data_IF_885807266629
#
_entry.id   IF_885807266629
#
_cell.length_a   1.000
_cell.length_b   1.000
_cell.length_c   1.000
_cell.angle_alpha   90.00
_cell.angle_beta   90.00
_cell.angle_gamma   90.00
#
_symmetry.space_group_name_H-M   'P 1'
#
loop_
_entity.id
_entity.type
_entity.pdbx_description
1 polymer ?
#
# COMPACT_ATOMS: atom_id res chain seq x y z
N UNK A 1 -2.34 -31.75 -51.47
CA UNK A 1 -3.16 -30.54 -50.95
C UNK A 1 -2.50 -29.77 -49.47
N UNK A 2 -1.62 -30.48 -48.70
CA UNK A 2 -1.86 -30.50 -47.02
C UNK A 2 -0.20 -29.95 -46.65
N UNK A 3 0.68 -30.11 -47.32
CA UNK A 3 2.10 -29.16 -47.47
C UNK A 3 2.10 -27.94 -47.76
N UNK A 4 1.31 -27.26 -48.79
CA UNK A 4 1.02 -25.90 -48.98
C UNK A 4 -0.12 -24.93 -48.22
N UNK A 5 -0.94 -26.05 -47.33
CA UNK A 5 -1.85 -25.49 -46.48
C UNK A 5 -1.11 -25.19 -45.43
N UNK A 6 0.02 -25.60 -44.71
CA UNK A 6 0.98 -25.28 -43.26
C UNK A 6 1.82 -24.33 -44.17
N UNK A 7 2.12 -23.70 -44.85
CA UNK A 7 2.92 -22.64 -45.00
C UNK A 7 2.46 -21.61 -45.86
N UNK A 8 1.32 -21.61 -45.99
CA UNK A 8 0.46 -20.53 -46.18
C UNK A 8 -0.26 -19.67 -45.21
N UNK A 9 -0.76 -20.28 -43.94
CA UNK A 9 -1.60 -20.10 -42.28
C UNK A 9 0.09 -19.67 -41.75
N UNK A 10 0.92 -20.07 -41.89
CA UNK A 10 2.18 -19.22 -41.45
C UNK A 10 2.48 -17.75 -41.76
N UNK A 11 1.98 -18.06 -43.23
CA UNK A 11 2.29 -16.48 -43.92
C UNK A 11 1.70 -15.82 -43.34
N UNK A 12 -0.07 -15.95 -42.81
CA UNK A 12 -1.26 -15.60 -42.31
C UNK A 12 -0.75 -14.86 -40.85
N UNK A 13 -0.56 -15.76 -40.50
CA UNK A 13 0.03 -15.50 -39.04
C UNK A 13 1.34 -14.58 -38.54
N UNK A 14 2.26 -14.41 -39.31
CA UNK A 14 3.27 -13.75 -39.74
C UNK A 14 2.81 -12.21 -40.25
N UNK A 15 2.15 -12.21 -41.12
CA UNK A 15 1.25 -11.24 -41.52
C UNK A 15 0.54 -10.71 -40.34
N UNK A 16 -0.24 -10.94 -39.79
CA UNK A 16 -1.05 -10.25 -38.29
C UNK A 16 0.22 -9.82 -37.39
N UNK A 17 1.08 -11.14 -37.08
CA UNK A 17 1.84 -10.61 -36.15
C UNK A 17 2.56 -9.30 -36.37
N UNK A 18 2.94 -9.26 -37.78
CA UNK A 18 3.85 -8.31 -38.56
C UNK A 18 3.22 -6.78 -38.15
N UNK A 19 2.00 -6.84 -38.46
CA UNK A 19 0.93 -5.62 -38.40
C UNK A 19 0.45 -5.88 -37.06
N UNK A 20 0.75 -6.15 -36.07
CA UNK A 20 0.20 -5.88 -34.58
C UNK A 20 1.60 -5.56 -33.72
N UNK A 21 2.84 -5.92 -34.38
CA UNK A 21 4.11 -5.18 -33.90
C UNK A 21 4.41 -3.88 -34.32
N UNK A 22 4.07 -3.69 -36.00
CA UNK A 22 4.33 -2.52 -36.28
C UNK A 22 3.35 -1.66 -35.61
N UNK A 23 1.66 -1.74 -35.59
CA UNK A 23 1.08 -0.80 -34.56
C UNK A 23 1.22 -0.42 -33.34
N UNK A 24 2.07 -1.53 -32.91
CA UNK A 24 2.24 -1.38 -31.55
C UNK A 24 3.55 -0.54 -31.27
N UNK A 25 4.58 -0.30 -32.39
CA UNK A 25 5.88 0.78 -32.04
C UNK A 25 5.28 1.85 -32.92
N UNK A 26 4.36 1.83 -33.54
CA UNK A 26 4.12 3.31 -34.53
C UNK A 26 3.06 4.19 -33.10
N UNK A 27 2.35 2.82 -32.34
CA UNK A 27 1.36 3.98 -31.59
C UNK A 27 2.44 4.62 -30.40
N UNK A 28 3.84 3.89 -29.71
CA UNK A 28 4.17 4.37 -28.77
C UNK A 28 5.37 4.98 -29.46
N UNK A 29 5.76 5.12 -30.61
CA UNK A 29 6.67 6.35 -31.54
C UNK A 29 5.89 7.57 -31.29
N UNK A 30 4.58 7.69 -32.19
CA UNK A 30 3.67 8.64 -32.41
C UNK A 30 2.67 9.34 -31.48
N UNK A 31 2.31 8.30 -30.54
CA UNK A 31 1.17 8.84 -29.37
C UNK A 31 1.67 9.65 -27.84
N UNK A 32 3.21 9.43 -27.85
CA UNK A 32 3.97 10.03 -26.68
C UNK A 32 4.02 11.71 -27.28
N UNK A 33 4.52 12.15 -28.78
CA UNK A 33 4.72 12.94 -29.48
C UNK A 33 3.68 14.08 -29.68
N UNK A 34 2.41 13.76 -29.00
CA UNK A 34 1.06 14.52 -30.02
C UNK A 34 0.88 15.38 -28.59
N UNK A 35 0.79 16.56 -28.76
CA UNK A 35 0.09 17.74 -28.32
C UNK A 35 -0.90 18.38 -27.57
N UNK A 36 -1.87 16.98 -27.50
CA UNK A 36 -2.80 17.00 -26.47
C UNK A 36 -3.78 15.71 -25.93
N UNK A 37 -2.48 14.19 -26.45
CA UNK A 37 -2.81 12.73 -25.88
C UNK A 37 -1.73 12.42 -25.35
N UNK A 38 -0.13 13.24 -25.41
CA UNK A 38 1.66 12.62 -24.81
C UNK A 38 1.08 12.72 -23.17
N UNK A 39 0.73 13.28 -22.67
CA UNK A 39 0.09 13.19 -21.22
C UNK A 39 -0.36 12.29 -20.47
N UNK A 40 -1.51 11.57 -20.93
CA UNK A 40 -2.26 10.94 -20.99
C UNK A 40 -1.98 9.56 -21.63
N UNK A 41 -0.79 9.50 -22.53
CA UNK A 41 -0.19 8.10 -23.04
C UNK A 41 1.16 7.75 -22.44
N UNK A 42 1.47 8.82 -21.88
CA UNK A 42 2.92 8.43 -21.06
C UNK A 42 2.05 8.03 -20.14
N UNK A 43 1.01 8.44 -19.11
CA UNK A 43 0.62 8.49 -17.42
C UNK A 43 0.34 6.91 -18.12
N UNK A 44 -0.77 6.54 -19.01
CA UNK A 44 -1.74 5.25 -18.99
C UNK A 44 -1.22 3.84 -19.84
N UNK A 45 0.11 4.31 -20.71
CA UNK A 45 0.49 3.50 -21.48
C UNK A 45 2.08 3.23 -21.13
N UNK A 46 2.84 4.05 -20.65
CA UNK A 46 4.37 3.80 -19.94
C UNK A 46 4.69 3.92 -18.48
N UNK A 47 3.77 3.63 -17.73
CA UNK A 47 3.72 3.76 -16.18
C UNK A 47 4.55 2.37 -15.76
N UNK A 48 4.32 0.99 -16.70
CA UNK A 48 4.38 0.11 -16.09
C UNK A 48 4.33 -1.16 -16.92
N UNK A 49 5.63 -1.66 -17.11
CA UNK A 49 5.38 -3.53 -17.89
C UNK A 49 4.52 -3.62 -18.45
N UNK A 50 3.41 -3.93 -17.16
CA UNK A 50 2.19 -4.60 -17.64
C UNK A 50 1.38 -3.69 -18.71
N UNK A 51 1.66 -2.56 -18.84
CA UNK A 51 0.71 -2.03 -20.06
C UNK A 51 1.38 -2.05 -20.74
N UNK A 52 2.52 -2.27 -21.27
CA UNK A 52 3.12 -2.34 -22.72
C UNK A 52 2.51 -3.87 -23.51
N UNK A 53 2.75 -4.87 -22.03
CA UNK A 53 2.09 -6.36 -22.38
C UNK A 53 0.92 -6.26 -23.19
N UNK A 54 -0.12 -5.72 -21.86
CA UNK A 54 -1.75 -5.26 -22.20
C UNK A 54 -1.34 -4.94 -23.81
N UNK A 55 -1.12 -3.51 -23.78
CA UNK A 55 -0.91 -2.46 -25.11
C UNK A 55 -0.70 -3.66 -26.30
N UNK A 56 0.36 -4.73 -26.45
CA UNK A 56 0.63 -5.27 -27.18
C UNK A 56 -0.45 -6.08 -27.47
N UNK A 57 -1.25 -7.14 -26.37
CA UNK A 57 -2.18 -7.72 -26.96
C UNK A 57 -3.50 -7.04 -27.43
N UNK A 58 -3.90 -5.50 -27.03
CA UNK A 58 -4.95 -4.93 -27.45
C UNK A 58 -4.47 -5.13 -29.02
N UNK A 59 -3.16 -4.59 -29.53
CA UNK A 59 -3.21 -4.21 -30.77
C UNK A 59 -3.13 -6.12 -31.95
N UNK A 60 -2.47 -6.82 -31.02
CA UNK A 60 -2.69 -8.10 -31.34
C UNK A 60 -4.09 -8.84 -32.12
N UNK A 61 -5.10 -8.15 -30.92
CA UNK A 61 -6.60 -8.73 -31.46
C UNK A 61 -7.02 -7.58 -32.14
N UNK A 62 -6.75 -6.59 -31.89
CA UNK A 62 -7.45 -5.55 -33.48
C UNK A 62 -6.48 -5.77 -34.78
N UNK A 63 -5.66 -6.15 -34.70
CA UNK A 63 -4.96 -6.31 -36.45
C UNK A 63 -5.55 -8.23 -36.48
N UNK A 64 -5.60 -8.86 -35.37
CA UNK A 64 -6.78 -10.11 -35.97
C UNK A 64 -8.10 -9.90 -36.61
N UNK A 65 -8.60 -9.02 -36.05
CA UNK A 65 -10.27 -8.81 -36.05
C UNK A 65 -9.94 -7.44 -37.37
N UNK A 66 -9.09 -6.68 -37.70
CA UNK A 66 -9.23 -5.68 -38.51
C UNK A 66 -8.77 -7.21 -39.99
N UNK A 67 -8.43 -7.62 -39.33
CA UNK A 67 -7.68 -9.33 -40.77
C UNK A 67 -8.86 -9.74 -41.44
N UNK A 68 -9.73 -10.39 -40.46
CA UNK A 68 -10.69 -10.92 -40.57
C UNK A 68 -12.40 -9.97 -41.41
N UNK A 69 -12.08 -8.91 -41.19
CA UNK A 69 -12.97 -7.68 -41.21
C UNK A 69 -12.61 -7.88 -43.10
N UNK A 70 -11.43 -6.99 -42.99
CA UNK A 70 -10.91 -6.89 -44.39
C UNK A 70 -10.92 -8.00 -45.54
N UNK A 71 -10.67 -9.42 -45.15
CA UNK A 71 -11.24 -10.45 -45.63
C UNK A 71 -12.87 -10.74 -45.96
N UNK A 72 -13.74 -10.37 -45.59
CA UNK A 72 -15.28 -10.24 -45.76
C UNK A 72 -15.89 -9.76 -46.94
N UNK A 73 -15.23 -8.68 -47.49
CA UNK A 73 -15.17 -7.86 -48.57
C UNK A 73 -15.19 -8.94 -50.06
N UNK A 74 -13.70 -9.69 -50.25
CA UNK A 74 -13.55 -9.90 -51.15
C UNK A 74 -14.16 -11.57 -51.54
N UNK A 75 -14.70 -12.05 -50.45
CA UNK A 75 -15.69 -13.46 -49.96
C UNK A 75 -17.07 -13.01 -50.04
N UNK A 76 -17.52 -11.85 -49.80
CA UNK A 76 -19.00 -11.27 -50.50
C UNK A 76 -18.98 -10.83 -51.86
N UNK A 77 -17.77 -11.01 -52.56
CA UNK A 77 -17.83 -10.42 -53.96
C UNK A 77 -17.80 -11.59 -54.68
N UNK A 78 -17.25 -12.70 -53.99
CA UNK A 78 -16.87 -14.25 -54.89
C UNK A 78 -18.74 -14.62 -54.80
N UNK A 79 -19.10 -14.41 -53.37
CA UNK A 79 -20.57 -14.85 -53.71
C UNK A 79 -21.82 -14.57 -54.72
N UNK A 80 -21.03 -12.64 -54.73
CA UNK A 80 -22.00 -12.67 -56.07
C UNK A 80 -21.75 -13.19 -57.26
N UNK A 81 -20.19 -13.26 -57.78
CA UNK A 81 -19.98 -13.51 -58.81
C UNK A 81 -20.41 -15.12 -59.11
N UNK A 82 -20.39 -15.47 -57.81
CA UNK A 82 -20.90 -17.28 -58.09
C UNK A 82 -22.33 -17.29 -58.62
N UNK A 83 -23.04 -16.79 -57.85
CA UNK A 83 -24.62 -16.47 -58.13
C UNK A 83 -25.02 -16.29 -59.58
N UNK A 84 -24.15 -15.11 -60.02
CA UNK A 84 -24.19 -14.38 -61.23
C UNK A 84 -23.86 -15.74 -62.25
N UNK A 85 -22.30 -16.13 -62.00
CA UNK A 85 -22.52 -17.69 -62.54
C UNK A 85 -23.53 -18.66 -63.05
N UNK A 86 -24.09 -18.82 -62.16
CA UNK A 86 -24.88 -20.21 -61.75
C UNK A 86 -26.20 -19.95 -62.29
N UNK A 87 -26.74 -18.47 -62.02
CA UNK A 87 -27.96 -17.73 -62.53
C UNK A 87 -28.34 -18.08 -63.65
N UNK A 88 -27.07 -17.77 -64.42
CA UNK A 88 -26.82 -18.15 -66.06
C UNK A 88 -27.47 -18.88 -66.50
N UNK A 89 -28.42 -18.53 -67.62
CA UNK A 89 -29.17 -19.32 -68.65
C UNK A 89 -28.60 -20.59 -69.06
N UNK A 90 -26.73 -20.12 -69.30
CA UNK A 90 -26.39 -21.31 -70.27
C UNK A 90 -25.89 -22.86 -68.75
N UNK A 91 -26.06 -22.30 -67.94
CA UNK A 91 -25.59 -23.34 -66.89
C UNK A 91 -26.93 -24.09 -66.48
N UNK A 92 -28.39 -23.18 -65.90
CA UNK A 92 -29.51 -23.43 -66.11
C UNK A 92 -29.70 -25.04 -67.45
N UNK A 93 -29.64 -24.57 -68.30
CA UNK A 93 -30.46 -25.54 -69.26
C UNK A 93 -28.99 -26.57 -70.32
N UNK A 94 -27.87 -26.78 -69.33
CA UNK A 94 -26.81 -27.52 -69.34
C UNK A 94 -27.18 -28.71 -68.66
N UNK A 95 -27.10 -30.38 -69.65
CA UNK A 95 -26.99 -31.56 -68.86
C UNK A 95 -26.21 -31.71 -67.64
N UNK A 96 -26.66 -32.36 -66.47
CA UNK A 96 -26.17 -32.28 -65.31
C UNK A 96 -24.50 -32.91 -65.23
N UNK A 97 -24.20 -33.24 -65.70
CA UNK A 97 -22.66 -33.75 -66.23
C UNK A 97 -21.82 -32.31 -66.83
N UNK A 98 -22.62 -32.02 -68.11
CA UNK A 98 -21.78 -30.16 -67.87
C UNK A 98 -21.75 -29.46 -67.33
N UNK A 99 -22.85 -28.98 -66.34
CA UNK A 99 -23.31 -28.25 -65.15
C UNK A 99 -21.70 -28.24 -63.96
N UNK A 100 -21.60 -29.85 -63.45
CA UNK A 100 -20.54 -30.50 -62.81
C UNK A 100 -19.21 -29.54 -63.48
N UNK A 101 -18.89 -29.64 -64.45
CA UNK A 101 -17.85 -29.47 -65.27
C UNK A 101 -17.60 -28.35 -65.62
N UNK A 102 -18.45 -27.67 -65.74
CA UNK A 102 -18.66 -25.92 -65.90
C UNK A 102 -18.42 -25.23 -64.40
N UNK A 103 -18.65 -25.85 -63.55
CA UNK A 103 -18.53 -25.18 -62.10
C UNK A 103 -17.56 -25.51 -61.80
N UNK A 104 -16.84 -26.58 -61.77
CA UNK A 104 -15.07 -27.00 -61.56
C UNK A 104 -14.14 -26.27 -62.28
N UNK A 105 -14.22 -26.21 -64.01
CA UNK A 105 -13.69 -25.22 -64.44
C UNK A 105 -13.36 -23.68 -63.88
N UNK A 106 -14.88 -22.72 -63.48
CA UNK A 106 -15.16 -21.86 -62.83
C UNK A 106 -14.16 -21.82 -61.32
N UNK A 107 -14.51 -23.09 -60.68
CA UNK A 107 -13.51 -22.85 -59.28
C UNK A 107 -12.11 -22.88 -59.47
N UNK A 108 -12.26 -23.69 -60.59
CA UNK A 108 -10.40 -23.96 -61.37
C UNK A 108 -9.42 -22.57 -61.61
N UNK A 109 -10.54 -21.38 -62.16
CA UNK A 109 -10.27 -20.20 -62.29
C UNK A 109 -10.16 -19.15 -60.84
N UNK A 110 -11.16 -19.22 -59.69
CA UNK A 110 -10.69 -18.37 -59.05
C UNK A 110 -9.01 -18.45 -58.53
N UNK A 111 -8.99 -16.83 -58.31
CA UNK A 111 -7.64 -16.52 -58.14
C UNK A 111 -7.41 -17.37 -56.45
N UNK A 112 -6.00 -17.42 -56.86
CA UNK A 112 -5.21 -18.50 -55.89
C UNK A 112 -5.13 -17.36 -54.22
N UNK A 113 -5.65 -16.37 -53.91
CA UNK A 113 -6.04 -15.41 -52.65
C UNK A 113 -7.11 -15.68 -52.67
N UNK A 114 -8.58 -16.35 -53.22
CA UNK A 114 -9.47 -16.51 -52.53
C UNK A 114 -9.76 -17.95 -52.24
N UNK A 115 -8.62 -18.83 -52.50
CA UNK A 115 -8.64 -20.33 -52.27
C UNK A 115 -9.04 -20.47 -50.49
N UNK A 116 -8.69 -19.56 -49.88
CA UNK A 116 -8.72 -19.60 -48.36
C UNK A 116 -10.01 -19.34 -47.98
N UNK A 117 -11.29 -18.87 -48.93
CA UNK A 117 -12.62 -18.49 -48.23
C UNK A 117 -13.42 -19.38 -47.83
N UNK A 118 -14.29 -19.07 -46.67
CA UNK A 118 -14.90 -20.60 -46.40
C UNK A 118 -15.90 -20.92 -47.67
N UNK A 119 -16.43 -20.17 -48.29
CA UNK A 119 -17.30 -20.39 -49.89
C UNK A 119 -16.02 -21.14 -50.76
N UNK A 120 -15.32 -20.94 -51.02
CA UNK A 120 -14.20 -21.36 -51.95
C UNK A 120 -14.21 -23.09 -51.38
N UNK A 121 -13.57 -23.29 -50.28
CA UNK A 121 -13.63 -24.71 -49.80
C UNK A 121 -15.08 -25.39 -49.68
N UNK A 122 -16.02 -24.43 -49.17
CA UNK A 122 -17.10 -24.99 -49.53
C UNK A 122 -17.71 -25.89 -50.69
N UNK A 123 -17.43 -24.67 -51.72
CA UNK A 123 -17.73 -25.16 -53.38
C UNK A 123 -16.84 -26.14 -53.96
N UNK A 124 -15.56 -26.27 -53.38
CA UNK A 124 -14.81 -27.34 -53.64
C UNK A 124 -15.27 -28.62 -53.26
N UNK A 125 -15.23 -29.00 -51.86
CA UNK A 125 -15.80 -29.77 -51.43
C UNK A 125 -17.33 -30.61 -51.96
N UNK A 126 -18.28 -29.60 -51.98
CA UNK A 126 -19.43 -29.82 -52.86
C UNK A 126 -19.36 -30.48 -54.35
N UNK A 127 -18.15 -29.90 -54.78
CA UNK A 127 -17.54 -29.93 -56.56
C UNK A 127 -17.19 -31.72 -56.25
N UNK A 128 -16.14 -31.90 -55.23
CA UNK A 128 -15.76 -32.91 -55.31
C UNK A 128 -16.49 -34.76 -54.82
N UNK A 129 -17.68 -33.94 -53.79
CA UNK A 129 -19.29 -34.68 -53.60
C UNK A 129 -19.62 -35.40 -54.77
N UNK A 130 -20.02 -34.02 -56.02
CA UNK A 130 -20.90 -34.72 -56.90
C UNK A 130 -20.22 -35.31 -58.19
N UNK A 131 -18.75 -34.99 -58.24
CA UNK A 131 -18.17 -35.95 -59.16
C UNK A 131 -17.91 -37.02 -58.23
N UNK A 132 -18.18 -37.60 -57.40
CA UNK A 132 -18.54 -38.97 -56.71
C UNK A 132 -19.41 -39.84 -57.29
N UNK A 133 -19.87 -40.73 -56.69
CA UNK A 133 -20.52 -41.90 -57.64
C UNK A 133 -21.86 -41.78 -56.61
N UNK A 134 -22.15 -41.34 -55.29
CA UNK A 134 -23.33 -41.24 -54.93
C UNK A 134 -23.83 -39.73 -54.93
N UNK A 135 -24.92 -39.82 -55.21
CA UNK A 135 -25.78 -38.39 -55.86
C UNK A 135 -26.60 -38.34 -55.31
N UNK A 136 -27.53 -38.80 -54.16
CA UNK A 136 -28.75 -39.02 -53.82
C UNK A 136 -28.59 -38.27 -52.33
N UNK A 137 -27.62 -37.38 -52.06
CA UNK A 137 -27.34 -36.90 -50.17
C UNK A 137 -27.01 -35.22 -50.33
N UNK A 138 -27.17 -34.87 -51.41
CA UNK A 138 -26.34 -33.55 -51.58
C UNK A 138 -27.35 -32.19 -50.50
N UNK A 139 -28.14 -32.43 -50.33
CA UNK A 139 -28.93 -31.50 -48.89
C UNK A 139 -28.23 -31.83 -47.38
N UNK A 140 -28.21 -33.27 -47.38
CA UNK A 140 -27.16 -33.72 -46.03
C UNK A 140 -26.19 -33.28 -46.34
N UNK A 141 -25.29 -33.51 -47.30
CA UNK A 141 -23.69 -32.87 -47.53
C UNK A 141 -23.20 -31.59 -47.00
N UNK A 142 -24.49 -30.52 -47.72
CA UNK A 142 -24.21 -29.16 -47.83
C UNK A 142 -24.61 -28.63 -46.74
N UNK A 143 -25.72 -29.47 -45.31
CA UNK A 143 -25.82 -29.44 -44.15
C UNK A 143 -24.67 -29.65 -43.37
N UNK A 144 -23.99 -30.58 -43.33
CA UNK A 144 -22.71 -31.26 -42.80
C UNK A 144 -21.77 -29.71 -42.97
N UNK A 145 -21.77 -29.38 -44.36
CA UNK A 145 -20.65 -28.47 -44.69
C UNK A 145 -21.19 -27.11 -43.65
N UNK A 146 -22.60 -26.60 -43.82
CA UNK A 146 -22.72 -25.58 -42.94
C UNK A 146 -22.15 -25.70 -41.38
N UNK A 147 -22.68 -27.07 -40.86
CA UNK A 147 -22.36 -27.01 -39.49
C UNK A 147 -20.83 -26.95 -38.82
N UNK A 148 -19.60 -27.81 -39.89
CA UNK A 148 -18.58 -27.48 -39.74
C UNK A 148 -17.96 -25.89 -39.93
N UNK A 149 -18.91 -25.37 -40.86
CA UNK A 149 -18.16 -24.24 -40.89
C UNK A 149 -18.41 -22.88 -40.21
N UNK A 150 -19.74 -23.33 -39.14
CA UNK A 150 -19.97 -23.14 -38.14
C UNK A 150 -18.85 -23.11 -36.93
N UNK A 151 -18.45 -24.27 -36.95
CA UNK A 151 -17.66 -24.57 -35.74
C UNK A 151 -16.32 -24.03 -35.83
N UNK A 152 -16.06 -24.26 -37.32
CA UNK A 152 -14.52 -23.48 -37.64
C UNK A 152 -14.76 -21.87 -37.40
N UNK A 153 -15.80 -20.99 -37.23
CA UNK A 153 -15.89 -20.12 -37.39
C UNK A 153 -15.85 -19.92 -35.75
N UNK A 154 -16.20 -20.39 -34.81
CA UNK A 154 -16.25 -20.83 -33.14
C UNK A 154 -14.83 -20.43 -32.93
N UNK A 155 -14.01 -21.38 -33.66
CA UNK A 155 -12.75 -21.79 -33.42
C UNK A 155 -12.07 -20.68 -33.63
N UNK A 156 -12.10 -20.13 -34.71
CA UNK A 156 -11.53 -18.83 -35.44
C UNK A 156 -11.43 -17.87 -34.28
N UNK A 157 -12.29 -17.38 -33.23
CA UNK A 157 -12.20 -16.76 -32.56
C UNK A 157 -12.27 -16.66 -31.38
N UNK A 158 -11.49 -17.99 -30.75
CA UNK A 158 -10.86 -19.22 -29.66
C UNK A 158 -9.55 -17.81 -29.40
N UNK A 159 -8.58 -17.76 -29.90
CA UNK A 159 -7.23 -16.82 -29.69
C UNK A 159 -8.31 -15.21 -29.34
N UNK A 160 -8.97 -14.67 -29.99
CA UNK A 160 -9.53 -13.41 -30.23
C UNK A 160 -9.83 -13.41 -28.39
N UNK A 161 -11.07 -14.17 -28.31
CA UNK A 161 -11.20 -14.96 -27.04
C UNK A 161 -10.26 -14.65 -25.61
N UNK A 162 -9.17 -15.59 -25.97
CA UNK A 162 -8.35 -15.72 -24.99
C UNK A 162 -7.64 -14.57 -24.52
N UNK A 163 -7.09 -13.51 -25.54
CA UNK A 163 -6.50 -12.33 -25.21
C UNK A 163 -7.83 -11.41 -24.80
N UNK A 164 -8.99 -11.44 -24.97
CA UNK A 164 -9.67 -10.38 -24.70
C UNK A 164 -9.93 -10.96 -22.85
N UNK A 165 -9.69 -12.15 -22.33
CA UNK A 165 -9.76 -12.90 -21.22
C UNK A 165 -8.55 -12.30 -20.26
N UNK A 166 -6.77 -12.43 -21.39
CA UNK A 166 -6.37 -12.50 -20.71
C UNK A 166 -5.61 -10.63 -20.14
N UNK A 167 -6.43 -9.65 -20.60
CA UNK A 167 -6.15 -8.21 -20.69
C UNK A 167 -6.87 -7.89 -19.51
N UNK A 168 -7.89 -8.43 -18.77
CA UNK A 168 -8.39 -7.95 -17.42
C UNK A 168 -7.45 -8.81 -16.46
N UNK A 169 -7.26 -9.34 -16.35
CA UNK A 169 -6.46 -10.72 -15.85
C UNK A 169 -5.29 -9.86 -15.56
N UNK A 170 -4.82 -9.39 -16.33
CA UNK A 170 -3.43 -8.76 -16.56
C UNK A 170 -3.39 -7.06 -15.78
N UNK A 171 -4.43 -6.34 -15.84
CA UNK A 171 -5.52 -5.12 -15.23
C UNK A 171 -4.87 -5.66 -13.59
N UNK A 172 -6.08 -6.86 -13.50
CA UNK A 172 -5.99 -7.27 -11.49
C UNK A 172 -4.53 -7.37 -11.39
N UNK A 173 -3.66 -8.33 -11.98
CA UNK A 173 -2.55 -8.27 -12.20
C UNK A 173 -1.79 -6.85 -11.44
N UNK A 174 -1.91 -6.14 -11.96
CA UNK A 174 -1.67 -4.33 -12.11
C UNK A 174 -1.75 -3.90 -10.93
N UNK A 175 -2.73 -4.40 -10.21
CA UNK A 175 -3.46 -3.68 -8.80
C UNK A 175 -2.67 -4.03 -7.77
N UNK A 176 -2.70 -5.41 -7.94
CA UNK A 176 -2.17 -6.38 -6.69
C UNK A 176 -0.52 -5.58 -6.47
N UNK A 177 0.15 -5.88 -8.25
CA UNK A 177 1.41 -5.46 -7.89
C UNK A 177 1.77 -3.86 -7.25
N UNK A 178 0.67 -3.00 -7.93
CA UNK A 178 1.03 -1.66 -7.07
C UNK A 178 0.55 -1.11 -5.94
N UNK A 179 -0.24 -2.10 -5.60
CA UNK A 179 -0.71 -2.00 -4.10
C UNK A 179 0.20 -2.54 -3.21
N UNK A 180 0.86 -3.55 -3.76
CA UNK A 180 1.99 -4.14 -2.99
C UNK A 180 3.06 -3.45 -2.89
N UNK A 181 3.93 -3.08 -3.96
CA UNK A 181 4.48 -1.76 -3.71
C UNK A 181 4.39 -0.25 -3.27
N UNK A 182 3.13 0.13 -3.20
CA UNK A 182 2.41 1.10 -2.22
C UNK A 182 2.97 0.87 -1.00
N UNK A 183 2.76 -0.30 -0.33
CA UNK A 183 2.53 -1.04 0.97
C UNK A 183 4.02 -1.65 1.17
N UNK A 184 4.81 -2.24 0.69
CA UNK A 184 6.28 -2.73 1.22
C UNK A 184 6.79 -2.09 1.51
N UNK A 185 7.45 -0.15 1.24
CA UNK A 185 7.98 0.75 1.67
C UNK A 185 7.54 1.49 2.84
N UNK A 186 6.40 1.42 3.41
CA UNK A 186 5.74 2.14 4.93
C UNK A 186 6.25 1.40 6.09
N UNK A 187 7.36 2.10 6.52
CA UNK A 187 7.93 1.88 8.02
C UNK A 187 6.71 3.16 8.84
N UNK A 188 6.44 2.29 10.37
CA UNK A 188 5.48 2.96 10.98
C UNK A 188 6.13 4.60 10.91
N UNK A 189 7.72 4.59 11.13
CA UNK A 189 8.24 5.72 11.98
C UNK A 189 8.20 7.20 10.97
N UNK A 190 7.69 6.62 9.40
CA UNK A 190 8.17 7.42 8.50
C UNK A 190 6.98 7.67 7.39
N UNK A 191 5.65 7.45 7.95
CA UNK A 191 4.26 7.50 7.60
C UNK A 191 4.34 9.03 6.68
N UNK A 192 4.31 10.27 7.54
CA UNK A 192 4.17 11.35 7.08
C UNK A 192 5.29 11.72 5.80
N UNK A 193 6.64 10.86 5.58
CA UNK A 193 6.97 11.60 3.96
C UNK A 193 6.86 9.89 3.16
N UNK A 194 6.05 9.20 3.32
CA UNK A 194 5.98 7.84 2.05
C UNK A 194 5.05 8.19 1.97
N UNK A 195 3.46 8.96 2.36
CA UNK A 195 2.52 8.90 1.70
C UNK A 195 2.61 9.43 0.13
N UNK A 196 3.50 10.47 -0.42
CA UNK A 196 4.04 10.27 -2.01
C UNK A 196 4.37 8.96 -2.37
N UNK A 197 4.79 7.97 -2.04
CA UNK A 197 5.60 6.69 -2.45
C UNK A 197 4.19 5.89 -2.54
N UNK A 198 3.14 5.81 -1.28
CA UNK A 198 1.97 5.14 -1.11
C UNK A 198 1.15 5.71 -2.04
N UNK A 199 0.59 7.20 -2.45
CA UNK A 199 -0.23 7.40 -2.96
C UNK A 199 -0.06 7.12 -4.77
N UNK A 200 1.84 7.25 -4.78
CA UNK A 200 2.15 7.04 -6.37
C UNK A 200 1.69 5.24 -6.93
N UNK A 201 2.19 4.56 -6.22
CA UNK A 201 2.13 3.07 -6.03
C UNK A 201 -0.07 3.00 -6.37
N UNK A 202 -0.60 3.57 -5.52
CA UNK A 202 -1.98 3.56 -5.73
C UNK A 202 -2.58 3.97 -6.78
N UNK A 203 -1.77 5.12 -7.58
CA UNK A 203 -2.37 5.32 -8.81
C UNK A 203 -2.29 4.82 -9.84
N UNK A 204 -0.30 4.26 -9.70
CA UNK A 204 -0.26 3.08 -10.98
C UNK A 204 -1.20 1.57 -10.86
N UNK A 205 -2.02 1.81 -9.60
CA UNK A 205 -2.35 -0.09 -9.69
C UNK A 205 -3.77 0.24 -10.33
N UNK A 206 -4.60 1.64 -9.98
CA UNK A 206 -5.54 2.08 -10.31
C UNK A 206 -5.57 2.32 -11.93
N UNK A 207 -4.46 3.08 -12.71
CA UNK A 207 -4.43 3.42 -13.98
C UNK A 207 -4.27 2.29 -14.96
N UNK A 208 -3.42 1.32 -14.42
CA UNK A 208 -3.28 -0.01 -15.00
C UNK A 208 -4.68 -1.03 -15.19
N UNK A 209 -5.42 -0.83 -14.14
CA UNK A 209 -6.57 -1.56 -14.31
C UNK A 209 -7.67 -1.04 -15.10
N UNK A 210 -7.72 0.42 -14.90
CA UNK A 210 -8.63 1.20 -15.60
C UNK A 210 -8.65 1.39 -17.17
N UNK A 211 -7.14 1.35 -17.72
CA UNK A 211 -6.34 0.59 -18.89
C UNK A 211 -7.10 -0.82 -19.52
N UNK A 212 -6.67 -1.62 -18.59
CA UNK A 212 -7.13 -2.97 -18.99
C UNK A 212 -8.71 -3.38 -19.38
N UNK A 213 -9.42 -2.33 -18.62
CA UNK A 213 -10.80 -2.97 -19.14
C UNK A 213 -10.77 -2.12 -20.34
N UNK A 214 -10.96 -1.36 -20.33
CA UNK A 214 -10.90 0.36 -21.64
C UNK A 214 -10.62 -0.58 -22.64
N UNK A 215 -9.46 -1.04 -22.89
CA UNK A 215 -9.46 -1.95 -23.59
C UNK A 215 -9.71 -3.23 -24.21
N UNK A 216 -9.99 -3.89 -22.87
CA UNK A 216 -10.86 -5.07 -22.94
C UNK A 216 -12.22 -4.67 -23.74
N UNK A 217 -13.26 -3.98 -23.43
CA UNK A 217 -14.12 -3.70 -23.50
C UNK A 217 -14.26 -3.12 -24.98
N UNK A 218 -13.40 -2.23 -25.80
CA UNK A 218 -13.19 -2.36 -26.78
C UNK A 218 -13.46 -3.68 -27.94
N UNK A 219 -12.30 -4.58 -27.64
CA UNK A 219 -12.07 -5.45 -27.97
C UNK A 219 -13.40 -6.44 -27.97
N UNK A 220 -13.99 -6.54 -27.29
CA UNK A 220 -15.63 -7.64 -26.88
C UNK A 220 -15.98 -6.77 -27.68
N UNK A 221 -16.39 -5.54 -27.98
CA UNK A 221 -17.20 -4.69 -29.13
C UNK A 221 -16.59 -4.90 -30.70
N UNK A 222 -15.65 -5.07 -30.33
CA UNK A 222 -15.29 -5.57 -32.22
C UNK A 222 -15.22 -6.61 -32.48
N UNK A 223 -14.61 -7.32 -31.71
CA UNK A 223 -15.10 -9.15 -31.69
C UNK A 223 -16.79 -9.69 -32.19
N UNK A 224 -17.73 -8.88 -31.45
CA UNK A 224 -19.00 -8.88 -31.76
C UNK A 224 -19.16 -8.51 -32.80
N UNK A 225 -18.73 -7.04 -33.69
CA UNK A 225 -19.24 -6.49 -34.74
C UNK A 225 -18.47 -7.70 -35.74
N UNK A 226 -17.39 -7.68 -36.00
CA UNK A 226 -16.64 -8.82 -36.91
C UNK A 226 -17.65 -10.05 -37.13
N UNK A 227 -17.59 -10.51 -35.72
CA UNK A 227 -18.03 -12.47 -35.60
C UNK A 227 -19.86 -11.88 -35.93
N UNK A 228 -20.52 -10.75 -35.83
CA UNK A 228 -21.43 -11.40 -36.37
C UNK A 228 -21.46 -10.61 -37.74
N UNK A 229 -20.42 -9.85 -38.58
CA UNK A 229 -20.05 -9.79 -39.69
C UNK A 229 -20.28 -11.25 -40.12
N UNK A 230 -18.99 -12.37 -39.84
CA UNK A 230 -18.55 -13.41 -40.63
C UNK A 230 -20.21 -14.77 -40.60
N UNK A 231 -20.53 -14.32 -39.34
CA UNK A 231 -22.18 -15.00 -39.01
C UNK A 231 -22.81 -14.40 -39.98
N UNK A 232 -23.20 -13.74 -40.69
CA UNK A 232 -23.84 -13.19 -41.92
C UNK A 232 -23.83 -13.18 -43.20
N UNK A 233 -22.39 -13.27 -43.43
CA UNK A 233 -21.54 -14.31 -44.60
C UNK A 233 -21.96 -15.43 -44.79
N UNK A 234 -22.08 -16.11 -43.63
CA UNK A 234 -22.05 -17.73 -43.60
C UNK A 234 -23.34 -17.91 -43.97
N UNK A 235 -23.95 -17.52 -43.64
CA UNK A 235 -25.84 -17.48 -43.76
C UNK A 235 -25.88 -17.08 -44.72
N UNK A 236 -25.36 -16.15 -45.77
CA UNK A 236 -25.38 -15.76 -47.08
C UNK A 236 -24.96 -16.85 -48.11
N UNK A 237 -24.38 -17.97 -48.04
CA UNK A 237 -23.53 -18.86 -48.38
C UNK A 237 -24.17 -19.99 -47.96
N UNK A 238 -24.89 -20.03 -46.97
CA UNK A 238 -26.00 -21.27 -47.26
C UNK A 238 -27.22 -21.30 -47.70
N UNK A 239 -27.56 -20.02 -47.85
CA UNK A 239 -28.73 -19.71 -48.40
C UNK A 239 -28.22 -19.73 -49.86
N UNK A 240 -27.48 -19.27 -50.66
CA UNK A 240 -27.43 -19.71 -51.55
C UNK A 240 -26.87 -21.39 -52.08
N UNK A 241 -26.48 -22.56 -50.84
CA UNK A 241 -25.96 -23.36 -51.59
C UNK A 241 -27.91 -24.21 -51.53
N UNK A 242 -28.82 -23.58 -50.48
CA UNK A 242 -29.81 -24.00 -50.67
C UNK A 242 -30.32 -23.89 -51.86
N UNK A 243 -30.56 -22.48 -52.26
CA UNK A 243 -31.64 -21.66 -53.11
C UNK A 243 -31.12 -21.77 -54.97
N UNK A 244 -30.02 -22.17 -54.76
CA UNK A 244 -28.72 -22.48 -56.06
C UNK A 244 -28.20 -23.67 -56.57
N UNK A 245 -27.52 -24.11 -55.51
CA UNK A 245 -26.84 -25.14 -55.66
C UNK A 245 -28.05 -26.61 -55.58
N UNK A 246 -28.95 -26.49 -54.91
CA UNK A 246 -30.06 -27.83 -54.33
C UNK A 246 -30.65 -28.02 -55.49
N UNK A 247 -31.37 -27.11 -55.92
CA UNK A 247 -32.31 -27.70 -57.18
C UNK A 247 -31.39 -27.36 -58.27
N UNK A 248 -30.18 -26.79 -58.88
CA UNK A 248 -28.93 -27.36 -59.81
C UNK A 248 -28.51 -28.84 -60.27
N UNK A 249 -28.41 -29.21 -59.09
CA UNK A 249 -27.63 -30.65 -58.63
C UNK A 249 -28.15 -31.90 -57.84
N UNK A 250 -29.24 -31.20 -57.28
CA UNK A 250 -30.28 -31.99 -56.57
C UNK A 250 -30.89 -32.82 -57.14
N UNK A 251 -31.69 -32.66 -58.57
CA UNK A 251 -32.56 -33.57 -59.34
C UNK A 251 -32.44 -34.66 -59.31
N UNK A 252 -32.49 -35.83 -58.61
CA UNK A 252 -32.61 -36.77 -58.62
C UNK A 252 -34.22 -38.13 -57.97
N UNK A 253 -34.91 -36.77 -57.73
CA UNK A 253 -36.27 -37.27 -58.08
C UNK A 253 -37.46 -36.14 -58.35
N UNK A 254 -37.77 -36.61 -59.87
CA UNK A 254 -39.11 -35.51 -60.37
C UNK A 254 -40.02 -36.03 -59.32
N UNK A 255 -40.25 -35.99 -58.19
CA UNK A 255 -41.65 -36.86 -58.19
C UNK A 255 -42.81 -35.47 -57.34
N UNK A 256 -43.78 -34.56 -58.17
CA UNK A 256 -44.90 -33.85 -58.05
C UNK A 256 -44.85 -33.12 -56.98
N UNK A 257 -44.45 -31.89 -56.35
CA UNK A 257 -44.93 -30.88 -55.65
C UNK A 257 -44.94 -29.44 -56.35
N UNK A 258 -45.74 -29.70 -57.15
CA UNK A 258 -46.56 -28.57 -57.25
C UNK A 258 -47.47 -27.94 -56.50
N UNK A 259 -46.69 -27.44 -55.19
CA UNK A 259 -47.65 -26.99 -54.28
C UNK A 259 -46.60 -26.73 -53.04
N UNK A 260 -46.98 -25.33 -53.32
CA UNK A 260 -46.60 -24.27 -51.65
C UNK A 260 -45.37 -24.02 -51.62
N UNK A 261 -44.90 -22.54 -51.96
CA UNK A 261 -44.31 -21.79 -51.12
C UNK A 261 -44.49 -21.72 -49.47
N UNK A 262 -43.21 -23.07 -49.15
CA UNK A 262 -43.27 -23.15 -47.57
C UNK A 262 -42.26 -22.98 -47.02
N UNK A 263 -41.00 -22.97 -47.24
CA UNK A 263 -39.77 -23.45 -46.86
C UNK A 263 -39.90 -22.44 -45.80
N UNK A 264 -40.27 -21.73 -45.24
CA UNK A 264 -40.30 -21.14 -43.63
C UNK A 264 -40.24 -21.65 -42.94
N UNK A 265 -40.65 -22.62 -42.49
CA UNK A 265 -40.95 -23.83 -41.38
C UNK A 265 -40.16 -24.52 -40.51
N UNK A 266 -39.26 -25.04 -41.23
CA UNK A 266 -37.73 -25.76 -41.15
C UNK A 266 -37.20 -25.21 -40.47
N UNK A 267 -36.81 -24.35 -40.66
CA UNK A 267 -35.76 -23.09 -40.10
C UNK A 267 -35.90 -22.78 -38.82
N UNK A 268 -37.66 -22.09 -38.89
CA UNK A 268 -37.98 -21.53 -38.26
C UNK A 268 -38.21 -22.97 -36.71
N UNK A 269 -38.52 -23.63 -37.35
CA UNK A 269 -38.69 -25.19 -36.33
C UNK A 269 -37.29 -25.53 -35.56
N UNK A 270 -36.14 -25.37 -36.41
CA UNK A 270 -34.91 -25.76 -36.18
C UNK A 270 -34.28 -25.25 -35.06
N UNK A 271 -34.46 -23.38 -35.71
CA UNK A 271 -33.96 -22.39 -35.11
C UNK A 271 -35.14 -22.57 -33.35
N UNK A 272 -35.92 -22.57 -33.64
CA UNK A 272 -36.91 -22.98 -31.91
C UNK A 272 -36.30 -23.51 -31.35
N UNK A 273 -36.12 -25.03 -31.96
CA UNK A 273 -35.63 -26.29 -31.33
C UNK A 273 -33.76 -25.87 -30.63
N UNK A 274 -33.34 -25.21 -31.47
CA UNK A 274 -31.86 -24.91 -31.09
C UNK A 274 -32.25 -23.36 -30.20
N UNK A 275 -32.77 -22.65 -30.53
CA UNK A 275 -33.29 -21.29 -29.28
C UNK A 275 -33.95 -22.00 -28.21
N UNK A 276 -34.57 -22.95 -28.20
CA UNK A 276 -34.77 -23.31 -27.40
C UNK A 276 -33.53 -24.21 -26.29
N UNK A 277 -33.03 -25.09 -26.87
CA UNK A 277 -31.93 -25.67 -26.49
C UNK A 277 -30.62 -24.92 -25.63
N UNK A 278 -30.56 -23.65 -26.33
CA UNK A 278 -29.99 -22.75 -26.41
C UNK A 278 -30.57 -22.00 -24.94
N UNK A 279 -31.75 -21.72 -24.75
CA UNK A 279 -32.55 -21.09 -23.67
C UNK A 279 -32.23 -22.05 -22.70
N UNK A 280 -32.70 -23.18 -22.34
CA UNK A 280 -32.24 -24.15 -21.76
C UNK A 280 -30.88 -24.36 -21.21
N UNK A 281 -29.65 -24.54 -22.27
CA UNK A 281 -28.51 -24.16 -21.55
C UNK A 281 -28.01 -22.97 -20.99
N UNK A 282 -28.41 -22.10 -21.48
CA UNK A 282 -28.15 -20.25 -20.95
C UNK A 282 -28.64 -20.33 -19.38
N UNK A 283 -30.24 -20.98 -19.14
CA UNK A 283 -30.89 -20.82 -18.10
C UNK A 283 -30.25 -21.38 -16.91
N UNK A 284 -29.37 -23.28 -17.66
CA UNK A 284 -28.89 -23.93 -16.74
C UNK A 284 -27.33 -23.52 -16.39
N UNK A 285 -26.60 -22.92 -17.29
CA UNK A 285 -25.60 -22.24 -17.17
C UNK A 285 -25.71 -21.40 -15.95
N UNK A 286 -26.74 -20.10 -16.06
CA UNK A 286 -27.10 -18.91 -15.29
C UNK A 286 -27.28 -19.72 -13.86
N UNK A 287 -28.12 -20.90 -13.66
CA UNK A 287 -28.85 -21.56 -12.65
C UNK A 287 -27.23 -22.16 -11.45
N UNK A 288 -26.40 -22.68 -12.23
CA UNK A 288 -25.00 -23.16 -12.37
C UNK A 288 -24.40 -22.05 -11.67
N UNK A 289 -24.50 -20.64 -12.25
CA UNK A 289 -23.72 -19.97 -11.88
C UNK A 289 -24.04 -19.24 -10.49
N UNK A 290 -25.10 -18.71 -10.86
CA UNK A 290 -25.95 -18.20 -9.89
C UNK A 290 -25.58 -19.53 -8.48
N UNK A 291 -25.80 -20.67 -8.34
CA UNK A 291 -25.48 -21.84 -7.38
C UNK A 291 -23.75 -21.79 -6.89
N UNK A 292 -23.04 -21.44 -7.69
CA UNK A 292 -21.58 -21.36 -7.51
C UNK A 292 -21.64 -20.18 -7.05
N UNK A 293 -21.89 -18.91 -7.48
CA UNK A 293 -21.76 -17.86 -6.82
C UNK A 293 -22.40 -17.90 -5.27
N UNK A 294 -23.56 -18.34 -5.03
CA UNK A 294 -24.22 -18.43 -3.57
C UNK A 294 -23.10 -19.28 -2.89
N UNK A 295 -22.03 -19.88 -3.27
CA UNK A 295 -21.46 -21.13 -2.58
C UNK A 295 -20.14 -20.23 -2.18
N UNK A 296 -20.04 -19.74 -3.17
CA UNK A 296 -18.83 -18.79 -2.86
C UNK A 296 -18.86 -17.37 -1.98
N UNK A 297 -19.96 -16.51 -2.08
CA UNK A 297 -20.62 -15.74 -1.14
C UNK A 297 -20.89 -16.68 0.15
N UNK A 298 -21.66 -17.66 0.21
CA UNK A 298 -21.70 -18.54 1.70
C UNK A 298 -20.08 -18.48 2.54
N UNK A 299 -19.29 -19.12 1.81
CA UNK A 299 -17.96 -19.24 1.79
C UNK A 299 -17.12 -18.34 2.32
N UNK A 300 -17.01 -17.73 1.29
CA UNK A 300 -16.10 -16.16 1.84
C UNK A 300 -17.03 -15.32 3.30
N UNK A 301 -18.34 -15.24 3.33
CA UNK A 301 -19.21 -14.69 4.70
C UNK A 301 -18.43 -15.86 5.91
N UNK A 302 -18.51 -16.84 5.55
CA UNK A 302 -17.85 -17.90 6.64
C UNK A 302 -16.33 -17.90 7.14
N UNK A 303 -15.48 -17.75 5.52
CA UNK A 303 -14.62 -17.28 6.09
C UNK A 303 -14.02 -16.05 7.05
N UNK A 304 -14.44 -14.70 6.40
CA UNK A 304 -14.83 -13.70 6.51
C UNK A 304 -14.72 -13.22 8.16
N UNK A 305 -16.30 -13.90 8.48
CA UNK A 305 -16.85 -14.49 9.89
C UNK A 305 -15.29 -15.19 10.81
N UNK A 306 -15.14 -16.43 10.85
CA UNK A 306 -14.00 -17.06 11.38
C UNK A 306 -12.79 -16.02 11.51
N UNK A 307 -12.26 -15.43 10.56
CA UNK A 307 -11.26 -14.63 10.76
C UNK A 307 -11.00 -13.63 10.81
N UNK A 308 -12.47 -12.41 10.75
CA UNK A 308 -12.22 -11.60 11.89
C UNK A 308 -12.99 -11.99 13.20
N UNK A 309 -13.51 -13.02 13.51
CA UNK A 309 -13.40 -13.08 14.90
C UNK A 309 -12.03 -13.47 15.53
N UNK A 310 -11.69 -14.55 14.90
CA UNK A 310 -9.91 -14.84 15.17
C UNK A 310 -9.17 -13.94 15.66
N UNK A 311 -9.05 -12.75 14.31
CA UNK A 311 -8.64 -11.52 14.23
C UNK A 311 -8.61 -10.47 16.21
N UNK A 312 -10.14 -10.20 16.28
CA UNK A 312 -10.39 -9.76 17.43
C UNK A 312 -10.43 -10.47 18.46
N UNK A 313 -9.98 -11.90 18.49
CA UNK A 313 -10.06 -12.39 20.06
C UNK A 313 -8.25 -12.75 20.11
N UNK A 314 -7.33 -12.20 19.13
CA UNK A 314 -5.92 -12.22 19.18
C UNK A 314 -5.61 -10.88 19.63
N UNK A 315 -6.58 -9.72 19.02
CA UNK A 315 -5.90 -8.21 19.56
C UNK A 315 -6.59 -8.51 20.21
N UNK A 316 -7.77 -9.40 21.20
CA UNK A 316 -7.74 -8.56 22.71
C UNK A 316 -7.09 -9.31 23.43
N UNK A 317 -6.75 -10.32 23.63
CA UNK A 317 -5.12 -11.16 24.29
C UNK A 317 -3.96 -10.32 24.45
N UNK A 318 -3.99 -9.67 23.07
CA UNK A 318 -2.46 -8.56 22.90
C UNK A 318 -2.68 -7.54 23.63
N UNK A 319 -3.93 -6.86 23.94
CA UNK A 319 -4.56 -5.84 24.38
C UNK A 319 -4.39 -6.29 26.15
N UNK A 320 -4.91 -7.57 26.65
CA UNK A 320 -4.53 -7.54 28.13
C UNK A 320 -3.42 -8.06 28.22
N UNK A 321 -2.75 -8.56 27.35
CA UNK A 321 -1.45 -8.89 27.88
C UNK A 321 -0.39 -7.44 27.51
N UNK A 322 -0.74 -6.69 27.02
CA UNK A 322 -0.33 -5.26 27.03
C UNK A 322 -0.85 -4.50 28.42
N UNK A 323 -2.12 -4.40 28.44
CA UNK A 323 -2.41 -3.99 30.16
C UNK A 323 -1.71 -4.70 31.13
N UNK A 324 -1.04 -5.75 31.53
CA UNK A 324 -0.43 -6.72 32.83
C UNK A 324 0.89 -5.83 32.10
N UNK A 325 1.53 -6.22 31.58
CA UNK A 325 2.79 -5.30 31.39
C UNK A 325 2.89 -4.11 31.98
N UNK A 326 2.01 -3.21 31.55
CA UNK A 326 1.74 -1.59 31.56
C UNK A 326 1.66 -1.99 33.15
N UNK A 327 1.13 -2.63 33.78
CA UNK A 327 -0.10 -2.95 35.08
C UNK A 327 1.36 -3.09 36.00
N UNK A 328 2.34 -4.11 35.43
CA UNK A 328 3.79 -4.27 35.94
C UNK A 328 4.33 -3.08 36.01
N UNK A 329 5.16 -2.65 35.28
CA UNK A 329 5.84 -1.52 35.18
C UNK A 329 5.41 -0.07 35.97
N UNK A 330 4.19 -0.22 36.22
CA UNK A 330 3.05 0.80 36.89
C UNK A 330 3.83 0.76 38.45
N UNK A 331 2.98 -0.63 38.57
CA UNK A 331 3.61 -1.71 40.45
C UNK A 331 5.40 -0.79 40.58
N UNK A 332 6.02 -1.42 39.49
CA UNK A 332 7.38 -1.49 39.83
C UNK A 332 7.99 -0.23 39.95
N UNK A 333 7.24 0.85 39.39
CA UNK A 333 7.78 2.16 39.39
C UNK A 333 7.44 2.84 40.88
N UNK A 334 6.17 2.54 41.11
CA UNK A 334 5.69 3.09 42.56
C UNK A 334 6.40 2.74 43.79
N UNK A 335 6.99 0.87 43.75
CA UNK A 335 7.54 0.47 44.33
C UNK A 335 9.09 1.24 44.51
N UNK A 336 9.35 1.37 43.13
CA UNK A 336 10.99 2.17 43.05
C UNK A 336 11.03 3.47 43.95
N UNK A 337 9.97 4.09 43.40
CA UNK A 337 9.42 5.62 44.25
C UNK A 337 9.51 5.83 45.59
N UNK A 338 8.77 4.59 46.34
CA UNK A 338 8.55 4.61 47.98
C UNK A 338 9.56 4.32 48.28
N UNK A 339 10.66 3.40 47.83
CA UNK A 339 12.11 2.72 48.30
C UNK A 339 12.67 3.60 48.27
N UNK A 340 12.46 4.80 47.09
CA UNK A 340 13.68 5.90 47.00
C UNK A 340 13.00 7.21 48.02
N UNK A 341 11.92 7.44 48.14
CA UNK A 341 11.43 8.15 49.23
C UNK A 341 11.84 7.99 50.84
N UNK A 342 11.87 6.42 51.08
CA UNK A 342 11.97 6.22 52.64
C UNK A 342 13.64 6.35 52.44
N UNK A 343 14.57 6.01 51.66
CA UNK A 343 15.89 5.89 51.19
C UNK A 343 16.14 7.35 51.69
N UNK A 344 15.55 8.39 51.16
CA UNK A 344 15.69 9.93 51.31
C UNK A 344 15.72 10.28 52.78
N UNK A 345 14.12 10.30 52.73
CA UNK A 345 13.99 10.26 54.37
C UNK A 345 14.58 10.06 55.69
N UNK A 346 15.29 8.44 55.55
CA UNK A 346 16.30 7.80 56.04
C UNK A 346 17.64 8.63 56.19
N UNK A 347 18.03 9.08 54.73
CA UNK A 347 19.03 10.35 54.89
C UNK A 347 19.11 11.47 55.61
N UNK A 348 17.60 12.06 55.32
CA UNK A 348 17.68 13.41 55.98
C UNK A 348 17.48 12.93 57.55
N UNK A 349 16.93 12.13 58.48
CA UNK A 349 17.08 11.82 59.80
C UNK A 349 18.97 12.13 60.23
N UNK A 350 18.98 11.03 59.53
CA UNK A 350 20.87 10.46 59.93
C UNK A 350 21.38 12.55 59.84
N UNK A 351 21.07 13.01 58.93
CA UNK A 351 21.47 14.04 58.69
C UNK A 351 20.70 15.15 59.76
N UNK A 352 19.92 15.36 60.01
CA UNK A 352 18.69 15.95 61.03
C UNK A 352 19.56 15.72 62.85
N UNK A 353 20.29 14.68 62.95
CA UNK A 353 20.47 14.02 63.62
C UNK A 353 22.33 14.35 63.91
N UNK A 354 22.56 14.48 63.09
CA UNK A 354 24.48 14.75 63.00
C UNK A 354 24.32 16.42 63.51
N UNK A 355 23.16 16.96 62.76
CA UNK A 355 23.14 18.46 62.45
C UNK A 355 23.08 18.97 64.58
N UNK A 356 22.02 18.20 65.04
CA UNK A 356 21.62 18.36 66.48
C UNK A 356 22.88 18.25 67.39
N UNK A 357 23.45 17.06 67.05
CA UNK A 357 24.50 16.74 68.06
C UNK A 357 25.78 17.70 67.51
N UNK A 358 25.75 18.57 66.52
CA UNK A 358 26.67 19.43 66.02
C UNK A 358 26.80 20.77 66.48
N UNK A 359 25.14 21.16 66.89
CA UNK A 359 24.43 22.10 67.82
C UNK A 359 24.68 22.13 69.18
N UNK A 360 24.73 21.13 69.37
CA UNK A 360 24.71 21.06 70.98
C UNK A 360 26.24 20.78 71.63
N UNK A 361 27.29 20.33 70.50
CA UNK A 361 28.91 20.63 70.87
C UNK A 361 28.88 21.66 70.79
N UNK A 362 28.46 22.38 69.50
CA UNK A 362 29.10 23.50 69.60
C UNK A 362 28.22 24.78 70.37
N UNK A 363 27.62 24.05 71.12
CA UNK A 363 26.61 24.98 72.62
C UNK A 363 27.59 24.80 73.67
N UNK A 364 27.90 23.97 74.03
CA UNK A 364 28.75 23.36 75.01
C UNK A 364 29.69 24.19 75.26
N UNK A 365 30.46 23.87 74.30
CA UNK A 365 31.70 25.12 73.76
C UNK A 365 31.56 25.98 73.83
N UNK A 366 30.85 26.78 73.38
CA UNK A 366 30.18 28.12 73.40
C UNK A 366 29.98 28.87 75.05
N UNK A 367 29.55 27.87 75.85
CA UNK A 367 29.31 27.80 77.16
C UNK A 367 30.43 28.22 77.77
N UNK A 368 31.42 27.13 77.88
CA UNK A 368 32.67 26.72 78.27
C UNK A 368 33.79 27.83 78.22
N UNK A 369 33.40 28.34 77.01
CA UNK A 369 34.08 29.81 76.19
C UNK A 369 33.69 30.99 76.67
N UNK A 370 32.59 31.11 76.91
CA UNK A 370 31.81 32.20 77.80
C UNK A 370 31.86 32.47 79.36
N UNK A 371 32.03 30.98 79.78
CA UNK A 371 32.66 30.84 81.32
C UNK A 371 33.92 30.91 81.45
N UNK A 372 34.90 30.89 80.46
CA UNK A 372 36.43 31.24 80.38
C UNK A 372 36.85 32.92 79.96
N UNK A 373 35.70 33.31 79.50
CA UNK A 373 36.45 34.91 79.16
C UNK A 373 35.15 35.56 80.49
N UNK A 374 34.08 35.09 81.20
CA UNK A 374 34.31 35.43 82.37
C UNK A 374 34.92 35.72 83.86
N UNK A 375 35.71 34.36 83.89
CA UNK A 375 36.82 34.12 84.91
C UNK A 375 38.14 34.64 84.47
N UNK A 376 38.39 34.99 83.10
CA UNK A 376 39.22 35.69 82.11
C UNK A 376 39.13 37.65 82.85
N UNK A 377 38.20 37.92 82.55
CA UNK A 377 37.22 39.48 83.07
C UNK A 377 37.45 39.60 85.07
N UNK A 378 37.11 38.41 85.47
CA UNK A 378 37.03 38.36 86.83
C UNK A 378 38.48 38.65 87.58
N UNK A 379 39.31 37.94 86.98
CA UNK A 379 40.94 37.74 86.70
C UNK A 379 41.54 39.52 86.62
N UNK A 380 40.99 40.00 85.56
CA UNK A 380 41.54 41.53 85.29
C UNK A 380 41.18 42.15 85.89
N UNK A 381 39.70 42.07 86.84
CA UNK A 381 39.39 42.95 88.11
C UNK A 381 40.01 42.81 89.43
N UNK A 382 40.10 41.74 89.54
CA UNK A 382 40.98 41.15 90.62
C UNK A 382 42.48 41.89 90.46
N UNK A 383 43.07 41.98 89.45
CA UNK A 383 44.31 42.62 88.91
C UNK A 383 44.41 44.28 88.96
N UNK A 384 43.38 44.68 88.20
CA UNK A 384 43.04 46.43 88.55
C UNK A 384 42.68 46.74 89.94
N UNK A 385 42.16 45.70 91.28
CA UNK A 385 41.86 46.09 92.20
C UNK A 385 43.19 46.09 93.23
N UNK A 386 44.34 44.82 92.99
CA UNK A 386 45.24 44.84 93.20
C UNK A 386 46.39 46.23 92.99
N UNK A 387 46.09 46.80 91.96
CA UNK A 387 47.30 47.41 91.30
C UNK A 387 46.17 48.93 91.84
N UNK A 388 45.18 48.78 92.24
CA UNK A 388 44.68 49.86 93.24
C UNK A 388 44.87 50.20 94.49
N UNK A 389 44.91 49.02 95.22
CA UNK A 389 45.29 48.43 96.45
C UNK A 389 47.02 48.58 96.85
N UNK A 390 47.90 48.65 95.93
CA UNK A 390 49.62 48.90 95.38
C UNK A 390 49.70 50.19 95.72
N UNK A 391 48.72 51.14 94.86
CA UNK A 391 49.16 52.30 94.80
C UNK A 391 48.46 52.92 96.29
N UNK A 392 47.19 52.43 96.98
CA UNK A 392 47.02 52.93 98.61
C UNK A 392 48.12 52.79 99.60
N UNK A 393 49.05 51.60 99.20
CA UNK A 393 50.27 50.93 100.22
C UNK A 393 50.98 51.99 100.37
N UNK A 394 51.33 52.45 98.56
CA UNK A 394 52.37 53.37 98.67
C UNK A 394 52.30 54.78 98.57
N UNK A 395 51.03 55.33 98.93
CA UNK A 395 50.82 56.21 99.82
C UNK A 395 50.81 56.73 101.31
N UNK A 396 50.61 55.25 101.86
CA UNK A 396 50.32 55.59 103.25
C UNK A 396 51.69 55.41 103.81
N UNK A 397 52.51 54.32 102.77
CA UNK A 397 54.25 53.97 103.09
C UNK A 397 54.94 55.82 102.91
N UNK A 398 54.04 56.60 101.75
CA UNK A 398 55.15 58.15 101.72
C UNK A 398 54.52 58.89 103.23
N UNK A 399 52.84 58.71 103.82
CA UNK A 399 52.45 59.48 104.64
C UNK A 399 53.03 58.98 106.30
N UNK A 400 53.31 58.09 106.28
CA UNK A 400 54.14 57.69 107.47
C UNK A 400 55.96 57.88 107.38
N UNK A 401 56.51 57.53 106.20
CA UNK A 401 57.95 58.40 106.60
C UNK A 401 57.65 59.76 106.31
N UNK A 402 56.66 61.11 106.31
CA UNK A 402 56.19 62.18 106.36
C UNK A 402 56.03 62.25 107.93
N UNK A 403 55.51 61.26 108.68
CA UNK A 403 55.09 61.50 110.05
C UNK A 403 56.59 61.00 110.89
N UNK A 404 57.26 59.97 110.53
CA UNK A 404 57.99 59.74 111.23
C UNK A 404 59.66 60.60 111.08
N UNK A 405 59.33 61.57 110.33
CA UNK A 405 60.27 63.16 109.80
C UNK A 405 60.06 63.64 110.69
N UNK A 406 58.05 63.87 110.34
CA UNK A 406 57.81 65.02 111.77
C UNK A 406 58.09 64.51 113.14
N UNK A 407 58.06 63.38 113.93
CA UNK A 407 58.29 63.04 114.97
C UNK A 407 59.86 63.12 115.40
N UNK A 408 60.77 62.50 114.16
CA UNK A 408 61.78 63.22 115.15
C UNK A 408 62.14 64.75 115.23
N UNK A 409 61.68 65.00 114.25
CA UNK A 409 62.03 67.03 114.49
C UNK A 409 61.21 67.36 115.77
N UNK A 410 60.24 66.73 116.29
CA UNK A 410 59.82 67.11 118.01
C UNK A 410 60.47 66.12 118.69
N UNK A 411 60.80 65.06 118.60
CA UNK A 411 61.92 64.70 119.64
C UNK A 411 63.13 65.78 119.97
N UNK A 412 64.00 66.01 119.22
CA UNK A 412 64.62 66.93 119.00
C UNK A 412 64.60 68.60 119.46
N UNK A 413 63.17 69.16 119.36
CA UNK A 413 62.45 69.84 120.39
C UNK A 413 62.24 70.04 122.00
N UNK A 414 61.50 68.67 121.94
CA UNK A 414 60.85 67.96 123.52
C UNK A 414 62.78 68.16 124.39
N UNK A 415 63.74 67.54 124.00
CA UNK A 415 64.57 67.54 124.14
C UNK A 415 65.59 68.88 124.84
N UNK A 416 65.37 70.11 123.87
CA UNK A 416 65.88 71.40 124.22
C UNK A 416 65.15 72.01 125.05
N UNK A 417 63.78 71.74 125.17
CA UNK A 417 63.17 72.47 126.19
C UNK A 417 63.26 72.10 127.52
N UNK A 418 63.75 70.34 127.84
CA UNK A 418 63.79 69.99 129.09
C UNK A 418 65.13 70.19 129.94
N UNK A 419 66.07 71.15 128.91
CA UNK A 419 67.67 71.13 129.41
C UNK A 419 67.50 72.39 130.00
N UNK A 420 66.44 73.64 129.13
CA UNK A 420 66.14 74.54 130.08
C UNK A 420 65.18 74.86 131.09
N UNK A 421 64.62 74.04 131.11
CA UNK A 421 63.54 74.02 132.62
C UNK A 421 64.28 73.96 134.12
N UNK A 422 65.62 73.20 134.05
CA UNK A 422 65.99 72.32 134.63
C UNK A 422 67.04 73.35 135.34
N UNK A 423 67.51 74.34 134.50
CA UNK A 423 68.18 75.64 135.10
C UNK A 423 67.44 76.66 135.91
N UNK A 424 65.61 76.93 135.38
CA UNK A 424 65.07 77.44 136.05
C UNK A 424 64.33 77.39 137.48
N UNK A 425 64.76 76.09 137.64
CA UNK A 425 64.30 75.64 139.04
C UNK A 425 65.24 75.47 140.11
N UNK A 426 66.86 75.54 139.73
CA UNK A 426 68.17 75.62 140.60
C UNK A 426 67.92 77.16 141.34
N UNK A 427 67.45 78.12 140.28
CA UNK A 427 67.35 79.23 140.69
C UNK A 427 66.66 80.39 142.09
N UNK A 428 65.64 79.31 142.05
CA UNK A 428 64.41 79.59 142.99
C UNK A 428 64.52 79.35 144.43
N UNK A 429 65.17 78.23 144.79
CA UNK A 429 65.36 77.70 145.78
C UNK A 429 66.11 78.74 146.51
N UNK A 430 66.86 79.69 146.42
CA UNK A 430 67.65 80.61 146.98
C UNK A 430 66.97 82.20 147.46
N UNK A 431 65.60 81.80 146.95
CA UNK A 431 65.46 83.39 147.52
C UNK A 431 64.57 83.73 148.64
N UNK A 432 64.07 82.58 149.34
CA UNK A 432 62.96 82.92 150.47
C UNK A 432 63.49 82.97 151.90
N UNK A 433 64.90 82.99 152.51
CA UNK A 433 65.25 82.92 153.66
C UNK A 433 65.64 84.32 153.79
N UNK A 434 65.08 85.55 153.46
CA UNK A 434 65.17 87.11 154.04
C UNK A 434 63.76 87.83 153.82
N UNK A 435 63.04 87.79 155.06
CA UNK A 435 62.32 89.23 155.04
C UNK A 435 61.26 88.49 156.14
N UNK A 436 60.99 89.70 156.97
CA UNK A 436 59.74 88.91 158.11
C UNK A 436 58.45 89.00 157.84
#
# INVERSE_FOLDING_TARGET
>A
MTRHHRLQSGNAAFRTALLAVTATVLFYTIAPSAPRIGDFVQRYFCSHPLEYISTAMFFTGLAILLQKYVRLRPERRVLSDAVDFLSGSQIQSAEPGQRISSLSGWCDKLPQKLDQTQLSHRLFDTVHYLKGSRKDGLEEHLRYLAELAGERLHQSFATIRTITWAIPILGFLGTVIGITMAIANVTPEQLDSSLGEVTGGLAVAFDTTALALGMSIVLVFASFVVERAEQNVLNDVEQFGIEILLPLFGAGESADVRGETGLSFAGEESLREFSRLWAEQAAGMSQAWNELLQTHVADLRQTLASQTEAALRQHQADSETARDVYAGVLRGSVEAIVDRTEAVMARFDRRVESWQQALQTSSEFSARQSEALHDLGAKLLKMTEAEERLAHIQQQLSDNLQTLEMANTMEQTANSLAAAVHVLTAKTSTSIRSAA
#
